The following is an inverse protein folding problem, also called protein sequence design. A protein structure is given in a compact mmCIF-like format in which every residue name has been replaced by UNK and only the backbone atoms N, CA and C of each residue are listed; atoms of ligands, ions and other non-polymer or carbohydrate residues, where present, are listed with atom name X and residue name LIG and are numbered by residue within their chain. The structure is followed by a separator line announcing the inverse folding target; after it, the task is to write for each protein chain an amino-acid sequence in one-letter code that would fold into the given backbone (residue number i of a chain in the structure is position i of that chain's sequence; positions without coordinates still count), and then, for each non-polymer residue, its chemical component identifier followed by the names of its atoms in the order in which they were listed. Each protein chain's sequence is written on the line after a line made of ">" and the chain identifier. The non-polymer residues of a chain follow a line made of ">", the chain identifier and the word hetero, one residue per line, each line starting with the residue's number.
data_IF_938804761929
#
_entry.id   IF_938804761929
#
_cell.length_a   1.000
_cell.length_b   1.000
_cell.length_c   1.000
_cell.angle_alpha   90.00
_cell.angle_beta   90.00
_cell.angle_gamma   90.00
#
_symmetry.space_group_name_H-M   'P 1'
#
loop_
_entity.id
_entity.type
_entity.pdbx_description
1 polymer ?
#
# COMPACT_ATOMS: atom_id res chain seq x y z
N UNK A 1 -18.33 4.93 11.99
CA UNK A 1 -17.43 3.38 12.24
C UNK A 1 -16.92 3.06 13.10
N UNK A 2 -16.03 1.77 13.17
CA UNK A 2 -15.03 1.45 14.03
C UNK A 2 -14.50 1.00 13.18
N UNK A 3 -13.33 0.64 12.85
CA UNK A 3 -12.60 -0.30 11.97
C UNK A 3 -11.08 -1.35 12.54
N UNK A 4 -10.79 -2.16 12.00
CA UNK A 4 -10.04 -3.41 11.99
C UNK A 4 -8.92 -3.81 11.51
N UNK A 5 -8.23 -4.27 11.47
CA UNK A 5 -6.94 -4.87 10.60
C UNK A 5 -7.46 -6.24 10.07
N UNK A 6 -8.78 -6.85 11.07
CA UNK A 6 -9.00 -8.21 10.56
C UNK A 6 -7.91 -9.37 10.89
N UNK A 7 -6.71 -9.05 11.80
CA UNK A 7 -5.75 -10.33 11.55
C UNK A 7 -5.86 -11.49 12.62
N UNK A 8 -5.55 -12.73 12.08
CA UNK A 8 -5.38 -13.56 13.26
C UNK A 8 -4.49 -14.10 13.35
N UNK A 9 -3.83 -14.19 14.67
CA UNK A 9 -3.00 -14.60 15.37
C UNK A 9 -2.64 -15.48 16.65
N UNK A 10 -2.20 -17.11 16.79
CA UNK A 10 -2.22 -17.66 17.89
C UNK A 10 -1.23 -17.53 19.33
N UNK A 11 -0.17 -16.34 18.73
CA UNK A 11 0.54 -15.36 19.90
C UNK A 11 -0.32 -14.61 20.46
N UNK A 12 -0.20 -14.83 21.97
CA UNK A 12 -0.66 -14.18 23.38
C UNK A 12 -0.53 -12.86 23.18
N UNK A 13 0.70 -12.25 22.70
CA UNK A 13 1.30 -10.79 22.86
C UNK A 13 1.44 -10.60 21.13
N UNK A 14 1.23 -8.96 21.17
CA UNK A 14 1.46 -8.46 19.54
C UNK A 14 1.77 -6.88 20.16
N UNK A 15 2.76 -6.51 19.07
CA UNK A 15 3.61 -5.00 19.39
C UNK A 15 2.96 -4.11 18.27
N UNK A 16 2.33 -2.87 18.84
CA UNK A 16 2.16 -2.04 17.54
C UNK A 16 3.50 -1.06 17.45
N UNK A 17 4.38 -0.95 16.49
CA UNK A 17 5.00 -0.07 16.50
C UNK A 17 5.13 0.65 14.87
N UNK A 18 5.50 2.05 15.65
CA UNK A 18 5.58 3.34 14.04
C UNK A 18 7.14 3.55 13.98
N UNK A 19 7.67 3.22 12.51
CA UNK A 19 8.95 2.86 12.94
C UNK A 19 9.36 4.34 11.78
N UNK A 20 10.76 5.01 11.77
CA UNK A 20 10.72 6.37 11.73
C UNK A 20 11.03 6.38 9.97
N UNK A 21 10.96 5.26 9.47
CA UNK A 21 10.04 5.35 7.91
C UNK A 21 8.79 5.64 7.80
N UNK A 22 7.78 5.89 8.36
CA UNK A 22 6.76 6.25 8.47
C UNK A 22 5.68 5.06 8.71
N UNK A 23 6.30 3.61 8.03
CA UNK A 23 5.65 2.46 8.61
C UNK A 23 4.75 2.08 9.64
N UNK A 24 3.73 1.98 9.91
CA UNK A 24 3.24 1.86 11.27
C UNK A 24 2.88 0.05 11.22
N UNK A 25 3.53 -0.67 11.77
CA UNK A 25 3.70 -2.63 11.20
C UNK A 25 3.02 -3.36 13.12
N UNK A 26 2.20 -3.82 13.21
CA UNK A 26 1.82 -5.15 14.06
C UNK A 26 2.65 -6.17 14.27
N UNK A 27 2.98 -6.53 15.16
CA UNK A 27 4.03 -7.75 14.86
C UNK A 27 3.55 -8.71 16.34
N UNK A 28 3.96 -9.82 15.84
CA UNK A 28 4.00 -10.88 16.79
C UNK A 28 5.32 -10.61 17.95
N UNK A 29 4.93 -10.45 19.41
CA UNK A 29 6.11 -10.04 20.44
C UNK A 29 6.69 -11.07 20.44
N UNK A 30 6.55 -12.46 20.76
CA UNK A 30 7.75 -13.46 21.06
C UNK A 30 7.87 -14.48 19.73
N UNK A 31 7.46 -14.50 18.54
CA UNK A 31 8.27 -15.12 16.91
C UNK A 31 8.30 -14.34 16.23
N UNK A 32 9.68 -14.24 16.50
CA UNK A 32 10.64 -13.97 14.94
C UNK A 32 10.12 -12.55 14.40
N UNK A 33 9.86 -11.73 14.80
CA UNK A 33 8.91 -10.77 15.26
C UNK A 33 7.96 -10.76 13.51
N UNK A 34 7.06 -11.52 13.55
CA UNK A 34 6.06 -12.08 12.77
C UNK A 34 5.12 -10.86 12.31
N UNK A 35 5.72 -10.04 11.08
CA UNK A 35 4.40 -9.19 10.54
C UNK A 35 3.19 -9.54 10.46
N UNK A 36 2.31 -9.07 11.04
CA UNK A 36 0.35 -9.08 11.42
C UNK A 36 0.05 -8.39 10.19
N UNK A 37 0.54 -7.06 10.34
CA UNK A 37 0.23 -6.49 9.08
C UNK A 37 1.06 -4.73 9.01
N UNK A 38 0.44 -3.95 7.99
CA UNK A 38 1.70 -3.14 8.25
C UNK A 38 0.69 -1.46 7.06
N UNK A 39 1.21 -0.73 7.56
CA UNK A 39 0.16 0.42 6.99
C UNK A 39 0.33 1.06 5.60
N UNK A 40 1.76 0.15 4.85
CA UNK A 40 2.32 0.26 3.71
C UNK A 40 1.62 -0.48 2.85
N UNK A 41 1.27 -1.50 3.37
CA UNK A 41 -0.18 -2.41 2.16
C UNK A 41 -1.24 -1.74 2.46
N UNK A 42 -1.41 -0.41 2.82
CA UNK A 42 -2.68 -0.15 2.84
C UNK A 42 -2.85 1.58 2.56
N UNK A 43 -2.11 2.15 1.75
CA UNK A 43 -2.08 3.51 0.89
C UNK A 43 -3.49 4.11 0.89
N UNK A 44 -3.85 5.41 1.01
CA UNK A 44 -4.41 6.23 1.30
C UNK A 44 -4.63 7.35 -0.14
N UNK A 45 -4.32 8.41 0.29
CA UNK A 45 -4.10 9.37 -1.06
C UNK A 45 -2.95 10.35 -1.11
N UNK A 46 -2.22 9.44 -0.25
CA UNK A 46 -0.41 9.78 0.04
C UNK A 46 0.81 8.79 -0.75
N UNK A 47 1.92 8.80 -0.87
CA UNK A 47 2.56 7.38 -1.29
C UNK A 47 4.14 7.86 -0.42
N UNK A 48 4.43 7.13 0.70
CA UNK A 48 5.37 7.68 1.43
C UNK A 48 7.16 7.34 0.72
N UNK A 49 8.39 8.42 0.80
CA UNK A 49 9.16 7.81 0.70
C UNK A 49 9.62 6.55 1.48
N UNK A 50 10.56 5.55 0.90
CA UNK A 50 10.81 4.09 1.00
C UNK A 50 9.75 3.25 1.37
N UNK A 51 8.14 4.04 0.90
CA UNK A 51 7.06 2.82 0.70
C UNK A 51 6.98 1.88 -0.51
N UNK A 52 7.02 0.86 -0.74
CA UNK A 52 6.96 -0.10 -2.13
C UNK A 52 5.79 0.26 -2.45
N UNK A 53 5.53 0.30 -4.36
CA UNK A 53 5.20 0.40 -4.77
C UNK A 53 4.92 -0.84 -5.87
N UNK A 54 3.78 -1.54 -5.08
CA UNK A 54 2.95 -2.71 -5.73
C UNK A 54 1.93 -2.51 -7.17
N UNK A 55 2.08 -3.88 -8.05
CA UNK A 55 1.52 -3.57 -9.30
C UNK A 55 0.12 -3.25 -8.46
N UNK A 56 -0.48 -3.71 -7.45
CA UNK A 56 -1.87 -3.37 -7.19
C UNK A 56 -2.29 -1.94 -6.37
N UNK A 57 -1.07 -0.97 -6.02
CA UNK A 57 -1.15 -0.01 -5.13
C UNK A 57 -1.87 0.69 -6.14
N UNK A 58 -3.02 1.31 -5.11
CA UNK A 58 -3.99 2.19 -5.22
C UNK A 58 -3.95 3.49 -4.51
N UNK A 59 -3.68 4.97 -4.77
CA UNK A 59 -4.07 5.74 -3.93
C UNK A 59 -5.61 6.49 -4.31
N UNK A 60 -6.65 7.06 -3.47
CA UNK A 60 -7.43 7.26 -3.65
C UNK A 60 -7.56 8.64 -2.77
N UNK A 61 -8.08 9.89 -3.59
CA UNK A 61 -7.70 11.20 -2.85
C UNK A 61 -9.13 11.04 -2.10
N UNK A 62 -8.97 12.41 -1.39
CA UNK A 62 -9.54 12.48 -0.28
C UNK A 62 -10.84 13.24 -0.82
N UNK A 63 -12.17 12.91 0.22
CA UNK A 63 -13.13 13.75 -0.72
C UNK A 63 -13.04 15.33 -1.02
N UNK A 64 -12.88 15.72 0.32
CA UNK A 64 -12.32 17.42 0.03
C UNK A 64 -11.33 17.40 1.47
N UNK A 65 -10.98 18.96 1.74
CA UNK A 65 -9.50 19.00 2.88
C UNK A 65 -10.27 18.91 4.30
N UNK A 66 -11.84 19.22 4.12
CA UNK A 66 -12.25 18.71 5.77
C UNK A 66 -12.75 17.18 5.79
N UNK A 67 -12.94 16.55 4.93
CA UNK A 67 -13.93 15.05 4.27
C UNK A 67 -12.66 14.55 4.09
N UNK A 68 -12.11 13.57 4.79
CA UNK A 68 -11.11 12.15 4.86
C UNK A 68 -11.54 11.03 4.14
N UNK A 69 -13.20 11.08 3.73
CA UNK A 69 -13.26 9.83 3.14
C UNK A 69 -13.26 9.41 1.51
N UNK A 70 -13.10 8.78 1.19
CA UNK A 70 -13.01 8.36 -0.56
C UNK A 70 -13.39 9.49 -1.40
N UNK A 71 -12.49 10.40 -2.11
CA UNK A 71 -12.91 10.98 -3.04
C UNK A 71 -13.45 10.36 -4.71
N UNK A 72 -12.78 11.41 -5.14
CA UNK A 72 -13.28 10.54 -6.85
C UNK A 72 -12.35 10.67 -7.63
N UNK A 73 -10.82 10.83 -7.26
CA UNK A 73 -9.75 10.59 -8.41
C UNK A 73 -8.78 9.15 -7.46
N UNK A 74 -8.33 8.43 -8.50
CA UNK A 74 -7.49 7.40 -8.30
C UNK A 74 -6.62 7.09 -8.76
N UNK A 75 -5.08 7.11 -8.43
CA UNK A 75 -3.90 6.71 -9.31
C UNK A 75 -3.28 5.71 -8.48
N UNK A 76 -2.81 5.45 -9.75
CA UNK A 76 -2.81 3.58 -10.09
C UNK A 76 -1.35 3.22 -10.62
N UNK A 77 -0.61 2.34 -10.64
CA UNK A 77 0.66 2.13 -10.91
C UNK A 77 0.55 0.56 -11.38
N UNK A 78 0.87 0.11 -12.95
CA UNK A 78 0.80 -0.58 -14.16
C UNK A 78 2.06 -1.35 -14.19
N UNK A 79 2.59 -2.26 -13.53
CA UNK A 79 3.92 -2.82 -14.10
C UNK A 79 3.92 -3.45 -15.49
N UNK A 80 3.92 -2.78 -16.42
CA UNK A 80 3.92 -3.97 -17.71
C UNK A 80 5.19 -4.65 -17.88
N UNK A 81 5.03 -6.07 -18.16
CA UNK A 81 6.36 -6.87 -18.61
C UNK A 81 5.82 -7.04 -20.13
N UNK A 82 6.78 -6.11 -20.93
CA UNK A 82 6.14 -6.23 -22.09
C UNK A 82 7.21 -7.32 -22.85
N UNK A 83 7.09 -8.56 -22.89
CA UNK A 83 7.85 -9.49 -23.56
C UNK A 83 7.67 -9.03 -24.85
N UNK A 84 8.79 -7.88 -25.84
CA UNK A 84 8.91 -8.62 -26.97
C UNK A 84 9.52 -9.99 -27.87
N UNK A 85 8.50 -10.80 -28.49
CA UNK A 85 9.14 -11.74 -29.02
C UNK A 85 10.27 -11.27 -29.91
N UNK A 86 11.25 -10.88 -29.87
CA UNK A 86 12.60 -10.49 -30.92
C UNK A 86 12.76 -9.26 -30.74
N UNK A 87 13.87 -9.22 -29.34
CA UNK A 87 14.75 -8.53 -29.25
C UNK A 87 15.18 -8.63 -27.50
N UNK A 88 16.57 -8.81 -27.81
CA UNK A 88 16.92 -8.50 -26.10
C UNK A 88 17.12 -7.44 -25.70
N UNK A 89 15.86 -6.91 -25.20
CA UNK A 89 15.46 -5.56 -24.54
C UNK A 89 14.59 -5.68 -22.97
N UNK A 90 15.14 -6.26 -21.60
CA UNK A 90 14.29 -5.48 -20.85
C UNK A 90 14.12 -4.07 -20.84
N UNK A 91 12.65 -4.02 -20.95
CA UNK A 91 12.27 -2.72 -20.90
C UNK A 91 11.06 -2.39 -20.33
N UNK A 92 11.46 -2.70 -18.99
CA UNK A 92 10.44 -2.17 -18.05
C UNK A 92 9.90 -0.92 -17.90
N UNK A 93 8.80 -0.81 -18.01
CA UNK A 93 7.92 0.80 -18.42
C UNK A 93 6.97 0.62 -17.11
N UNK A 94 7.28 1.74 -16.38
CA UNK A 94 6.13 1.86 -15.30
C UNK A 94 4.91 2.71 -15.90
N UNK A 95 3.69 2.66 -16.04
CA UNK A 95 2.36 3.40 -16.21
C UNK A 95 2.03 3.91 -14.84
N UNK A 96 2.04 5.06 -14.74
CA UNK A 96 0.75 6.28 -13.99
C UNK A 96 -0.29 6.88 -14.61
N UNK A 97 -1.51 6.48 -13.84
CA UNK A 97 -2.36 7.01 -14.18
C UNK A 97 -3.64 7.86 -13.53
N UNK A 98 -4.35 8.55 -13.57
CA UNK A 98 -5.07 8.92 -12.89
C UNK A 98 -6.30 9.07 -13.12
N UNK A 99 -7.46 8.32 -12.75
CA UNK A 99 -9.12 7.95 -13.17
C UNK A 99 -9.97 8.85 -12.58
N UNK A 100 -10.96 9.41 -12.87
CA UNK A 100 -12.23 9.76 -12.25
C UNK A 100 -12.98 8.97 -12.10
N UNK A 101 -13.29 8.54 -10.77
CA UNK A 101 -14.39 7.40 -10.54
C UNK A 101 -16.04 8.31 -10.86
N UNK A 102 -16.58 8.02 -11.34
CA UNK A 102 -17.81 8.82 -11.41
C UNK A 102 -18.80 8.17 -10.22
#
# INVERSE_FOLDING_TARGET
>A
QVWSTGTATSSRQVRLHLYDTDNLILLEDFSDNVVLCQSFDFPTDTLLPNQPLRGNTNLVSLRSGSNHSSGFYKLFFVLENVVHTRALAWNWKIRLQVVSLN
#
